data_IF_643273410462
#
_entry.id   IF_643273410462
#
_cell.length_a   1.000
_cell.length_b   1.000
_cell.length_c   1.000
_cell.angle_alpha   90.00
_cell.angle_beta   90.00
_cell.angle_gamma   90.00
#
_symmetry.space_group_name_H-M   'P 1'
#
loop_
_entity.id
_entity.type
_entity.pdbx_description
1 polymer ?
#
# COMPACT_ATOMS: atom_id res chain seq x y z
N UNK A 1 -34.86 14.49 11.85
CA UNK A 1 -33.49 14.68 11.50
C UNK A 1 -32.70 14.45 12.58
N UNK A 2 -32.92 15.01 13.83
CA UNK A 2 -31.45 15.01 14.58
C UNK A 2 -31.31 13.78 14.99
N UNK A 3 -32.12 12.31 15.24
CA UNK A 3 -32.36 11.41 15.83
C UNK A 3 -31.33 10.36 14.62
N UNK A 4 -31.64 11.17 13.67
CA UNK A 4 -30.83 10.12 12.89
C UNK A 4 -29.44 10.29 12.11
N UNK A 5 -28.57 11.43 11.99
CA UNK A 5 -27.60 12.13 12.31
C UNK A 5 -26.84 11.77 13.44
N UNK A 6 -27.56 12.01 14.66
CA UNK A 6 -26.59 11.92 15.88
C UNK A 6 -27.47 10.51 16.93
N UNK A 7 -27.43 9.66 15.64
CA UNK A 7 -28.19 8.84 16.62
C UNK A 7 -27.30 7.25 17.24
N UNK A 8 -26.78 8.31 18.63
CA UNK A 8 -25.83 6.89 19.37
C UNK A 8 -26.94 6.47 20.38
N UNK A 9 -26.78 5.26 20.27
CA UNK A 9 -27.48 4.36 21.33
C UNK A 9 -26.70 3.64 21.83
N UNK A 10 -26.97 3.37 23.08
CA UNK A 10 -25.61 2.62 24.44
C UNK A 10 -26.63 1.29 23.83
N UNK A 11 -25.03 0.90 23.66
CA UNK A 11 -25.22 -1.11 23.62
C UNK A 11 -25.48 -1.85 25.19
N UNK A 12 -25.99 -2.88 25.28
CA UNK A 12 -26.84 -3.52 26.09
C UNK A 12 -25.80 -3.73 27.06
N UNK A 13 -24.36 -3.96 27.23
CA UNK A 13 -23.26 -3.60 28.30
C UNK A 13 -22.47 -3.09 27.79
N UNK A 14 -21.93 -2.63 29.18
CA UNK A 14 -20.50 -1.58 29.12
C UNK A 14 -19.83 -2.24 28.48
N UNK A 15 -18.74 -3.48 28.58
CA UNK A 15 -17.97 -4.20 27.49
C UNK A 15 -18.12 -3.70 25.87
N UNK A 16 -19.56 -4.00 25.77
CA UNK A 16 -19.56 -4.00 24.13
C UNK A 16 -19.48 -2.32 24.02
N UNK A 17 -19.99 -1.32 24.87
CA UNK A 17 -19.66 0.08 24.10
C UNK A 17 -18.24 0.61 24.25
N UNK A 18 -17.49 -0.33 25.42
CA UNK A 18 -16.23 0.10 25.36
C UNK A 18 -15.38 -0.91 24.29
N UNK A 19 -15.90 -1.38 23.75
CA UNK A 19 -15.29 -2.30 22.85
C UNK A 19 -15.30 -1.58 21.46
N UNK A 20 -16.35 -0.87 21.29
CA UNK A 20 -17.02 0.11 20.27
C UNK A 20 -16.13 1.40 20.42
N UNK A 21 -16.00 1.80 21.23
CA UNK A 21 -15.22 2.81 21.58
C UNK A 21 -13.92 2.58 20.87
N UNK A 22 -13.13 1.53 21.72
CA UNK A 22 -11.80 1.02 21.49
C UNK A 22 -11.50 0.82 20.01
N UNK A 23 -12.63 -0.18 19.04
CA UNK A 23 -12.66 0.02 17.79
C UNK A 23 -12.61 1.44 16.65
N UNK A 24 -13.68 3.04 17.04
CA UNK A 24 -13.86 3.54 16.56
C UNK A 24 -12.35 4.35 16.85
N UNK A 25 -12.20 4.34 18.23
CA UNK A 25 -10.79 5.06 18.22
C UNK A 25 -9.18 4.96 17.57
N UNK A 26 -9.19 3.41 17.15
CA UNK A 26 -8.54 2.61 16.38
C UNK A 26 -8.63 3.27 14.88
N UNK A 27 -9.75 2.75 14.57
CA UNK A 27 -10.17 2.86 12.84
C UNK A 27 -10.31 4.95 12.83
N UNK A 28 -10.60 5.58 13.88
CA UNK A 28 -10.42 7.04 13.10
C UNK A 28 -9.47 7.57 13.55
N UNK A 29 -8.36 7.02 14.23
CA UNK A 29 -6.70 7.76 14.50
C UNK A 29 -5.90 7.08 13.69
N UNK A 30 -6.09 6.14 13.15
CA UNK A 30 -5.54 5.26 12.23
C UNK A 30 -5.67 5.94 10.75
N UNK A 31 -6.96 6.24 10.05
CA UNK A 31 -6.94 7.20 9.13
C UNK A 31 -6.71 8.54 9.56
N UNK A 32 -7.05 9.22 10.22
CA UNK A 32 -6.86 10.62 10.42
C UNK A 32 -5.43 10.86 10.69
N UNK A 33 -4.66 9.99 11.24
CA UNK A 33 -2.96 10.53 11.34
C UNK A 33 -2.29 9.67 10.51
N UNK A 34 -2.81 8.40 9.99
CA UNK A 34 -1.74 7.89 9.26
C UNK A 34 -1.96 7.87 7.76
N UNK A 35 -3.49 8.25 7.19
CA UNK A 35 -3.52 8.43 5.80
C UNK A 35 -3.45 10.25 5.61
N UNK A 36 -4.74 10.23 6.50
CA UNK A 36 -4.87 12.14 6.15
C UNK A 36 -3.83 12.88 6.73
N UNK A 37 -3.31 13.14 8.02
CA UNK A 37 -2.39 13.49 8.08
C UNK A 37 -1.10 13.48 7.42
N UNK A 38 -0.59 12.14 7.34
CA UNK A 38 0.40 11.57 6.23
C UNK A 38 0.60 12.35 4.99
N UNK A 39 -0.75 12.24 4.67
CA UNK A 39 -0.27 13.12 3.27
C UNK A 39 -0.55 14.58 3.37
N UNK A 40 -1.34 15.48 4.20
CA UNK A 40 -1.17 16.43 4.28
C UNK A 40 0.26 17.58 4.68
N UNK A 41 1.09 16.57 5.75
CA UNK A 41 2.21 17.37 6.04
C UNK A 41 3.79 16.96 5.15
N UNK A 42 3.01 16.61 3.90
CA UNK A 42 4.08 16.15 3.04
C UNK A 42 5.27 17.42 2.33
N UNK A 43 6.01 18.04 2.79
CA UNK A 43 7.09 18.35 2.27
C UNK A 43 7.21 20.08 1.61
N UNK A 44 6.79 21.20 2.06
CA UNK A 44 6.93 22.44 1.47
C UNK A 44 5.95 23.20 2.77
N UNK A 45 5.81 23.27 3.93
CA UNK A 45 5.46 24.26 4.73
C UNK A 45 4.32 24.79 4.66
N UNK A 46 3.62 25.12 3.20
CA UNK A 46 1.85 24.72 3.08
C UNK A 46 1.25 23.89 2.49
N UNK A 47 0.51 23.11 3.69
CA UNK A 47 0.29 21.54 3.93
C UNK A 47 -0.95 21.55 2.51
N UNK A 48 -0.96 20.03 1.68
CA UNK A 48 -1.32 20.03 0.43
C UNK A 48 -1.70 18.47 0.44
N UNK A 49 -2.47 17.95 -0.49
CA UNK A 49 -2.48 16.62 -1.30
C UNK A 49 -0.94 16.42 -2.33
N UNK A 50 0.12 15.36 -1.87
CA UNK A 50 1.09 14.97 -2.84
C UNK A 50 0.52 14.86 -4.27
N UNK A 51 1.66 15.33 -4.92
CA UNK A 51 1.34 15.56 -6.43
C UNK A 51 0.99 13.83 -7.00
N UNK A 52 1.56 12.92 -6.57
CA UNK A 52 1.44 11.93 -7.10
C UNK A 52 0.35 10.89 -6.45
N UNK A 53 -1.01 11.88 -5.35
CA UNK A 53 -2.03 11.06 -4.86
C UNK A 53 -2.90 12.10 -5.83
N UNK A 54 -2.74 12.96 -6.32
CA UNK A 54 -3.66 14.12 -7.18
C UNK A 54 -3.75 13.31 -8.67
N UNK A 55 -2.36 12.77 -8.81
CA UNK A 55 -2.29 12.00 -9.85
C UNK A 55 -3.17 10.95 -10.04
N UNK A 56 -3.13 9.82 -9.01
CA UNK A 56 -4.26 8.65 -8.55
C UNK A 56 -5.69 9.07 -9.17
N UNK A 57 -6.15 10.01 -8.52
CA UNK A 57 -7.52 10.84 -8.24
C UNK A 57 -7.31 11.12 -9.51
N UNK A 58 -6.79 11.42 -10.32
CA UNK A 58 -6.94 11.77 -12.06
C UNK A 58 -7.31 10.59 -12.60
N UNK A 59 -6.25 9.59 -12.19
CA UNK A 59 -6.58 8.04 -13.01
C UNK A 59 -7.53 7.66 -12.81
N UNK A 60 -8.16 7.32 -11.77
CA UNK A 60 -9.51 7.30 -11.35
C UNK A 60 -10.70 8.04 -12.02
N UNK A 61 -10.33 9.05 -12.98
CA UNK A 61 -11.65 9.70 -13.86
C UNK A 61 -11.94 10.77 -12.82
N UNK A 62 -11.48 11.48 -11.53
CA UNK A 62 -11.70 12.32 -11.20
C UNK A 62 -11.35 13.72 -11.75
N UNK A 63 -11.12 13.95 -12.64
CA UNK A 63 -11.17 15.00 -13.40
C UNK A 63 -11.34 16.63 -13.39
N UNK A 64 -13.08 16.44 -13.29
CA UNK A 64 -13.50 17.68 -12.99
C UNK A 64 -14.38 17.45 -11.60
N UNK A 65 -14.28 19.24 -11.08
CA UNK A 65 -13.76 19.77 -11.63
C UNK A 65 -12.36 20.10 -11.63
N UNK A 66 -11.38 19.37 -11.15
CA UNK A 66 -10.31 19.88 -10.44
C UNK A 66 -9.64 18.26 -9.84
N UNK A 67 -8.57 17.55 -10.27
CA UNK A 67 -7.78 16.21 -9.53
C UNK A 67 -7.38 17.14 -8.14
N UNK A 68 -7.07 17.90 -8.29
CA UNK A 68 -6.30 19.03 -7.32
C UNK A 68 -7.36 18.96 -5.92
N UNK A 69 -8.86 19.49 -6.75
CA UNK A 69 -9.70 19.64 -5.55
C UNK A 69 -10.43 17.97 -4.72
N UNK A 70 -10.20 17.35 -5.99
CA UNK A 70 -10.53 15.74 -5.32
C UNK A 70 -9.67 15.33 -4.11
N UNK A 71 -8.52 15.91 -4.55
CA UNK A 71 -7.39 15.13 -3.24
C UNK A 71 -7.37 16.22 -2.44
N UNK A 72 -7.38 17.33 -2.34
CA UNK A 72 -7.63 17.96 -1.13
C UNK A 72 -8.97 17.54 -0.40
N UNK A 73 -10.13 17.52 -0.94
CA UNK A 73 -11.48 16.69 0.05
C UNK A 73 -11.23 15.38 0.42
N UNK A 74 -10.61 14.23 -0.09
CA UNK A 74 -10.24 13.28 0.45
C UNK A 74 -8.95 13.22 1.24
N UNK A 75 -8.27 14.09 1.62
CA UNK A 75 -7.16 14.19 2.55
C UNK A 75 -8.07 14.82 3.52
N UNK A 76 -8.37 15.87 3.13
CA UNK A 76 -9.22 16.44 4.73
C UNK A 76 -10.33 15.67 5.46
N UNK A 77 -11.15 14.98 4.12
CA UNK A 77 -12.04 14.02 4.72
C UNK A 77 -11.52 12.69 5.71
N UNK A 78 -10.56 12.09 5.64
CA UNK A 78 -9.21 11.07 5.67
C UNK A 78 -8.78 12.11 7.13
N UNK A 79 -8.70 13.43 7.67
CA UNK A 79 -7.96 13.88 8.68
C UNK A 79 -9.39 14.36 9.32
N UNK A 80 -10.15 14.89 8.63
CA UNK A 80 -11.08 15.51 9.94
C UNK A 80 -12.42 14.46 10.56
N UNK A 81 -12.66 13.45 8.83
CA UNK A 81 -13.58 12.74 9.20
C UNK A 81 -12.82 11.22 10.06
N UNK A 82 -11.67 10.67 10.07
CA UNK A 82 -10.82 10.31 10.92
C UNK A 82 -10.86 10.68 12.87
N UNK A 83 -10.86 12.28 13.06
CA UNK A 83 -11.08 12.68 14.16
C UNK A 83 -12.77 12.49 14.68
N UNK A 84 -13.22 12.96 13.70
CA UNK A 84 -14.77 13.29 14.35
C UNK A 84 -15.28 11.69 14.76
N UNK A 85 -15.09 10.79 13.63
CA UNK A 85 -15.15 9.28 13.80
C UNK A 85 -14.74 8.64 15.22
N UNK A 86 -13.37 9.10 15.90
CA UNK A 86 -12.34 8.35 16.82
C UNK A 86 -13.79 9.28 18.22
N UNK A 87 -13.58 10.56 18.34
CA UNK A 87 -14.43 11.40 19.31
C UNK A 87 -16.17 11.05 19.42
N UNK A 88 -16.18 9.95 18.23
CA UNK A 88 -17.70 10.23 18.14
C UNK A 88 -18.72 11.12 17.85
N UNK A 89 -18.45 12.16 17.05
CA UNK A 89 -19.11 13.15 16.91
C UNK A 89 -19.45 12.76 15.27
N UNK A 90 -20.74 12.99 15.16
CA UNK A 90 -21.74 12.81 13.59
C UNK A 90 -21.38 11.72 13.34
N UNK A 91 -21.18 10.50 13.72
CA UNK A 91 -20.52 9.42 13.97
C UNK A 91 -20.70 8.49 12.66
N UNK A 92 -22.08 8.51 12.22
CA UNK A 92 -22.67 8.09 11.18
C UNK A 92 -22.54 8.71 9.79
N UNK A 93 -22.49 10.12 9.65
CA UNK A 93 -21.78 10.90 8.49
C UNK A 93 -20.66 10.64 8.64
N UNK A 94 -19.79 10.78 9.35
CA UNK A 94 -18.46 10.44 9.47
C UNK A 94 -17.68 9.11 8.98
N UNK A 95 -18.16 7.79 9.87
CA UNK A 95 -18.49 7.12 9.11
C UNK A 95 -18.62 6.53 7.50
N UNK A 96 -20.19 7.15 6.88
CA UNK A 96 -20.31 6.93 5.89
C UNK A 96 -19.39 7.84 4.77
N UNK A 97 -18.90 8.94 4.84
CA UNK A 97 -18.23 9.85 4.07
C UNK A 97 -17.10 8.71 4.47
N UNK A 98 -16.27 8.18 5.13
CA UNK A 98 -15.11 7.36 4.66
C UNK A 98 -15.14 5.85 4.30
N UNK A 99 -16.54 5.47 4.22
CA UNK A 99 -17.00 3.94 3.88
C UNK A 99 -17.05 4.57 2.36
N UNK A 100 -17.31 5.73 1.99
CA UNK A 100 -17.45 6.25 0.55
C UNK A 100 -16.23 6.24 -0.59
N UNK A 101 -15.01 6.69 0.27
CA UNK A 101 -13.78 7.10 0.08
C UNK A 101 -12.79 5.64 0.01
N UNK A 102 -13.66 4.57 1.19
CA UNK A 102 -12.37 3.40 1.22
C UNK A 102 -13.17 2.46 -0.27
N UNK A 103 -14.81 2.64 -0.11
CA UNK A 103 -15.20 2.03 -1.54
C UNK A 103 -14.80 2.21 -2.71
N UNK A 104 -14.40 3.53 -3.23
CA UNK A 104 -13.57 3.87 -4.48
C UNK A 104 -12.11 3.72 -4.56
N UNK A 105 -11.17 3.15 -3.42
CA UNK A 105 -10.16 3.01 -3.47
C UNK A 105 -10.24 1.24 -3.45
N UNK A 106 -11.46 0.04 -2.91
CA UNK A 106 -11.22 -1.04 -2.81
C UNK A 106 -11.48 -1.03 -3.93
N UNK A 107 -12.55 -0.60 -4.59
CA UNK A 107 -13.10 -1.44 -5.74
C UNK A 107 -13.14 -1.00 -7.36
N UNK A 108 -12.87 0.59 -7.06
CA UNK A 108 -12.49 1.03 -8.26
C UNK A 108 -11.21 1.22 -8.74
N UNK A 109 -10.25 1.13 -7.77
CA UNK A 109 -8.85 1.15 -7.99
C UNK A 109 -8.29 0.04 -8.36
N UNK A 110 -8.71 -1.18 -8.51
CA UNK A 110 -7.89 -2.43 -8.28
C UNK A 110 -8.67 -3.15 -9.66
N UNK A 111 -8.06 -3.56 -10.97
CA UNK A 111 -8.45 -4.40 -11.65
C UNK A 111 -9.39 -5.35 -11.55
N UNK A 112 -9.25 -6.41 -10.27
CA UNK A 112 -10.09 -7.17 -10.20
C UNK A 112 -10.18 -7.62 -8.45
N UNK A 113 -11.42 -6.38 -8.41
CA UNK A 113 -11.74 -6.75 -6.59
C UNK A 113 -12.75 -7.76 -6.68
N UNK A 114 -12.15 -8.29 -5.69
CA UNK A 114 -13.11 -9.83 -5.00
C UNK A 114 -14.06 -8.56 -3.49
N UNK A 115 -15.24 -9.25 -3.56
CA UNK A 115 -16.36 -8.09 -3.20
C UNK A 115 -16.38 -8.34 -1.86
N UNK A 116 -16.44 -10.05 -1.17
CA UNK A 116 -16.30 -10.51 -0.17
C UNK A 116 -14.92 -11.54 0.40
N UNK A 117 -14.28 -11.88 -0.39
CA UNK A 117 -13.04 -12.92 -0.47
C UNK A 117 -12.15 -12.28 -0.07
N UNK A 118 -12.12 -11.16 -0.64
CA UNK A 118 -10.60 -10.64 -0.89
C UNK A 118 -10.03 -9.83 0.13
N UNK A 119 -8.74 -10.50 0.62
CA UNK A 119 -8.11 -10.01 1.23
C UNK A 119 -7.23 -8.73 1.30
N UNK A 120 -7.67 -7.81 1.05
CA UNK A 120 -7.25 -6.31 0.71
C UNK A 120 -7.49 -5.33 1.93
N UNK A 121 -6.32 -4.97 2.57
CA UNK A 121 -6.76 -3.90 3.89
C UNK A 121 -8.07 -2.93 3.68
N UNK A 122 -7.82 -2.07 2.27
CA UNK A 122 -8.66 -1.05 2.25
C UNK A 122 -10.23 -1.63 1.97
N UNK A 123 -10.42 -3.15 1.60
CA UNK A 123 -11.80 -3.71 2.00
C UNK A 123 -11.93 -3.65 3.65
N UNK A 124 -11.06 -4.58 4.53
CA UNK A 124 -11.43 -3.97 6.14
C UNK A 124 -11.51 -2.87 6.53
N UNK A 125 -11.24 -1.80 5.56
CA UNK A 125 -11.66 -0.29 6.53
C UNK A 125 -13.14 -0.09 5.78
N UNK A 126 -13.82 -0.37 4.32
CA UNK A 126 -14.54 -0.32 4.03
C UNK A 126 -15.82 -0.69 4.66
N UNK A 127 -15.61 -2.41 5.33
CA UNK A 127 -16.48 -2.48 6.09
C UNK A 127 -16.38 -2.21 7.26
N UNK A 128 -15.35 -2.04 7.74
CA UNK A 128 -15.63 -1.73 9.35
C UNK A 128 -16.33 -0.25 9.32
N UNK A 129 -16.28 0.51 8.39
CA UNK A 129 -17.05 1.94 8.53
C UNK A 129 -18.43 1.94 7.97
N UNK A 130 -18.79 0.72 6.92
CA UNK A 130 -20.12 0.50 7.27
C UNK A 130 -20.85 0.17 8.28
N UNK A 131 -20.07 -0.49 8.89
CA UNK A 131 -20.35 -1.22 10.12
C UNK A 131 -20.70 0.06 11.27
N UNK A 132 -19.86 0.81 11.63
CA UNK A 132 -20.11 1.73 12.30
C UNK A 132 -21.11 2.90 11.63
N UNK A 133 -21.14 2.89 10.57
CA UNK A 133 -22.48 3.43 9.94
C UNK A 133 -23.96 2.87 10.37
N UNK A 134 -23.89 2.01 10.57
CA UNK A 134 -25.19 0.97 10.96
C UNK A 134 -24.80 1.02 12.81
N UNK A 135 -24.09 0.96 13.18
CA UNK A 135 -24.13 0.67 14.83
C UNK A 135 -24.06 2.50 15.05
N UNK A 136 -23.25 3.24 14.53
CA UNK A 136 -23.20 4.59 15.11
C UNK A 136 -22.38 4.53 16.60
N UNK A 137 -22.78 5.58 17.35
CA UNK A 137 -21.20 6.10 18.48
C UNK A 137 -21.35 5.29 19.54
N UNK A 138 -22.43 4.95 20.01
CA UNK A 138 -22.60 4.13 21.14
C UNK A 138 -22.36 4.85 22.64
N UNK A 139 -22.73 4.45 23.63
CA UNK A 139 -22.37 5.45 25.05
C UNK A 139 -21.10 6.45 25.07
N UNK A 140 -19.70 5.81 24.58
CA UNK A 140 -19.07 7.31 24.69
C UNK A 140 -18.75 7.39 23.64
N UNK A 141 -19.56 8.43 23.17
CA UNK A 141 -19.65 9.11 22.11
C UNK A 141 -19.75 10.56 22.14
N UNK A 142 -19.40 11.62 21.54
CA UNK A 142 -19.95 13.06 21.98
C UNK A 142 -21.13 13.12 21.54
N UNK A 143 -22.17 12.16 20.65
CA UNK A 143 -23.06 12.70 19.60
C UNK A 143 -24.18 12.12 20.65
N UNK A 144 -23.92 11.04 21.74
CA UNK A 144 -24.67 10.53 22.66
C UNK A 144 -24.43 11.18 24.34
N UNK A 145 -23.71 12.52 24.23
CA UNK A 145 -23.33 13.17 25.60
C UNK A 145 -24.05 14.52 24.70
N UNK A 146 -24.02 14.77 23.64
CA UNK A 146 -24.62 16.03 22.64
C UNK A 146 -26.25 15.95 23.17
N UNK A 147 -26.43 14.48 22.90
CA UNK A 147 -28.26 14.24 22.63
C UNK A 147 -29.05 14.33 24.37
N UNK A 148 -28.10 13.97 25.31
CA UNK A 148 -28.35 13.74 26.68
C UNK A 148 -28.57 15.00 27.24
N UNK A 149 -27.93 16.31 26.82
CA UNK A 149 -27.94 17.28 27.04
C UNK A 149 -28.44 18.40 26.49
N UNK A 150 -29.15 17.61 25.39
CA UNK A 150 -30.44 18.20 24.69
C UNK A 150 -31.53 18.30 25.46
N UNK A 151 -31.43 16.67 26.27
CA UNK A 151 -32.34 15.98 26.64
C UNK A 151 -33.20 16.46 27.99
N UNK A 152 -32.13 17.07 28.62
CA UNK A 152 -32.75 17.47 29.71
C UNK A 152 -33.37 18.79 30.20
N UNK A 153 -34.80 18.67 29.18
CA UNK A 153 -35.77 19.74 29.29
C UNK A 153 -37.11 18.47 29.50
N UNK A 154 -37.26 17.23 29.79
CA UNK A 154 -38.40 16.78 29.69
C UNK A 154 -37.81 15.20 30.69
N UNK A 155 -37.44 15.66 32.21
CA UNK A 155 -38.09 14.53 32.56
C UNK A 155 -39.93 13.87 33.07
N UNK A 156 -40.02 12.90 31.85
CA UNK A 156 -40.90 11.96 32.37
C UNK A 156 -41.03 10.29 31.70
N UNK A 157 -40.12 9.72 32.62
CA UNK A 157 -41.22 8.16 32.38
C UNK A 157 -41.52 7.70 30.93
N UNK A 158 -41.21 6.25 30.93
CA UNK A 158 -42.13 5.26 31.53
C UNK A 158 -41.39 3.87 30.56
N UNK A 159 -41.16 2.73 31.26
CA UNK A 159 -40.69 1.30 30.73
C UNK A 159 -42.15 1.20 29.88
N UNK A 160 -41.62 0.23 29.08
CA UNK A 160 -42.21 -0.34 27.87
C UNK A 160 -41.35 -1.06 27.14
N UNK A 161 -40.96 -2.31 27.16
CA UNK A 161 -42.03 -3.42 26.71
C UNK A 161 -41.66 -3.76 25.03
N UNK A 162 -40.66 -5.09 24.82
CA UNK A 162 -40.72 -5.82 23.96
C UNK A 162 -40.60 -5.41 22.74
N UNK A 163 -40.19 -5.37 21.76
CA UNK A 163 -40.07 -6.06 20.70
C UNK A 163 -38.59 -6.69 20.18
N UNK A 164 -38.74 -8.16 20.07
CA UNK A 164 -37.99 -8.84 19.59
C UNK A 164 -37.67 -8.89 17.83
N UNK A 165 -36.31 -8.13 17.85
CA UNK A 165 -35.72 -8.58 16.58
C UNK A 165 -35.05 -9.95 16.65
N UNK A 166 -35.36 -10.85 16.19
CA UNK A 166 -34.68 -12.25 16.43
C UNK A 166 -33.59 -12.33 15.37
N UNK A 167 -32.56 -12.82 15.49
CA UNK A 167 -31.58 -13.81 15.17
C UNK A 167 -31.40 -13.41 13.14
N UNK A 168 -30.22 -13.07 13.50
CA UNK A 168 -29.27 -13.97 12.66
C UNK A 168 -27.79 -13.98 13.54
N UNK A 169 -27.76 -15.05 13.92
CA UNK A 169 -26.97 -15.34 14.55
C UNK A 169 -26.55 -17.17 14.02
N UNK A 170 -26.57 -17.69 13.48
CA UNK A 170 -25.69 -19.03 13.27
C UNK A 170 -25.00 -18.97 11.44
N UNK A 171 -23.80 -18.78 12.01
CA UNK A 171 -22.93 -19.84 11.40
C UNK A 171 -21.45 -19.69 11.87
N UNK A 172 -21.55 -20.09 13.41
CA UNK A 172 -20.39 -21.04 13.78
C UNK A 172 -20.21 -22.42 13.97
N UNK A 173 -20.36 -22.62 12.55
CA UNK A 173 -19.90 -24.42 12.04
C UNK A 173 -18.23 -24.00 12.95
N UNK A 174 -17.91 -25.04 13.92
CA UNK A 174 -16.75 -25.60 13.55
C UNK A 174 -16.89 -26.25 12.50
N UNK A 175 -15.84 -25.83 12.17
CA UNK A 175 -15.01 -26.19 10.92
C UNK A 175 -13.58 -25.77 11.68
N UNK A 176 -12.67 -27.02 12.74
CA UNK A 176 -11.76 -27.05 12.16
C UNK A 176 -10.76 -27.61 10.84
N UNK A 177 -11.47 -26.92 9.80
CA UNK A 177 -10.24 -26.93 8.83
C UNK A 177 -9.30 -26.64 9.03
N UNK A 178 -8.45 -27.91 8.71
CA UNK A 178 -7.12 -27.80 9.10
C UNK A 178 -6.68 -26.17 8.90
N UNK A 179 -6.06 -25.86 9.97
CA UNK A 179 -5.19 -24.81 9.83
C UNK A 179 -3.71 -25.38 8.76
N UNK A 180 -3.95 -25.61 7.68
CA UNK A 180 -3.13 -25.24 6.73
C UNK A 180 -2.20 -23.98 7.40
N UNK A 181 -0.98 -24.24 8.42
CA UNK A 181 0.26 -23.41 8.58
C UNK A 181 -0.18 -23.02 7.34
N UNK A 182 -0.06 -21.55 6.43
CA UNK A 182 0.84 -21.22 5.42
C UNK A 182 1.76 -21.59 5.08
N UNK A 183 2.02 -22.68 3.86
CA UNK A 183 3.21 -23.58 4.74
C UNK A 183 4.00 -22.34 4.36
N UNK A 184 5.21 -23.06 5.34
CA UNK A 184 6.13 -21.63 5.75
C UNK A 184 7.00 -21.01 4.21
N UNK A 185 6.66 -20.05 4.32
CA UNK A 185 6.90 -19.05 3.09
C UNK A 185 8.16 -19.58 2.65
N UNK A 186 8.25 -20.35 1.23
CA UNK A 186 9.22 -21.18 1.41
C UNK A 186 9.67 -19.83 0.43
N UNK A 187 11.32 -19.62 1.07
CA UNK A 187 11.73 -18.54 0.09
C UNK A 187 11.93 -18.91 -1.23
N UNK A 188 11.48 -18.24 -2.31
CA UNK A 188 11.57 -18.19 -3.25
C UNK A 188 12.70 -18.52 -4.18
N UNK A 189 12.84 -19.73 -5.01
CA UNK A 189 13.96 -20.14 -5.59
C UNK A 189 14.83 -20.03 -7.01
N UNK A 190 15.62 -19.86 -6.86
CA UNK A 190 16.35 -19.68 -8.68
C UNK A 190 17.36 -20.79 -8.83
N UNK A 191 17.47 -21.19 -9.71
CA UNK A 191 18.70 -21.79 -10.39
C UNK A 191 19.37 -21.30 -11.06
N UNK A 192 20.96 -21.06 -11.57
CA UNK A 192 21.47 -20.32 -12.36
C UNK A 192 21.31 -20.90 -13.26
N UNK A 193 20.78 -21.87 -13.86
CA UNK A 193 20.69 -22.19 -15.39
C UNK A 193 19.05 -21.24 -16.19
N UNK A 194 18.48 -20.89 -14.99
CA UNK A 194 17.57 -19.70 -15.22
C UNK A 194 18.28 -18.39 -15.37
N UNK A 195 19.06 -17.98 -15.27
CA UNK A 195 19.28 -16.81 -15.27
C UNK A 195 20.83 -16.57 -16.53
N UNK A 196 20.83 -17.72 -16.65
CA UNK A 196 21.91 -18.44 -17.94
C UNK A 196 21.62 -16.96 -19.10
N UNK A 197 20.60 -16.74 -19.18
CA UNK A 197 20.16 -15.96 -20.48
C UNK A 197 20.56 -14.13 -20.49
N UNK A 198 20.85 -13.84 -18.97
CA UNK A 198 21.50 -12.95 -19.04
C UNK A 198 23.05 -13.12 -19.19
N UNK A 199 23.80 -14.08 -19.49
CA UNK A 199 24.92 -13.69 -20.31
C UNK A 199 25.31 -13.86 -21.81
N UNK A 200 25.01 -12.63 -22.01
CA UNK A 200 25.10 -12.22 -23.18
C UNK A 200 25.20 -11.06 -23.37
N UNK A 201 25.30 -10.38 -24.34
CA UNK A 201 24.71 -8.90 -24.63
C UNK A 201 23.59 -8.53 -24.94
N UNK A 202 23.11 -7.25 -24.66
CA UNK A 202 22.03 -6.54 -24.69
C UNK A 202 22.27 -5.08 -24.71
N UNK A 203 21.41 -4.52 -25.88
CA UNK A 203 21.31 -3.18 -26.66
C UNK A 203 20.02 -2.63 -25.61
N UNK A 204 20.40 -1.40 -25.36
CA UNK A 204 18.99 -0.88 -23.95
C UNK A 204 19.11 0.66 -23.79
N UNK A 205 18.68 0.60 -22.25
CA UNK A 205 18.85 2.00 -21.59
C UNK A 205 19.10 1.29 -19.94
N UNK A 206 19.52 3.00 -19.72
CA UNK A 206 19.38 3.07 -18.24
C UNK A 206 18.62 4.19 -17.86
N UNK A 207 17.38 3.79 -17.92
CA UNK A 207 16.88 5.61 -17.12
C UNK A 207 17.20 5.77 -15.42
N UNK A 208 17.89 6.75 -14.84
CA UNK A 208 18.02 6.94 -13.55
C UNK A 208 17.63 8.45 -13.14
N UNK A 209 17.37 8.64 -12.00
CA UNK A 209 16.94 9.91 -11.15
C UNK A 209 18.37 10.30 -11.16
N UNK A 210 18.86 12.12 -11.48
CA UNK A 210 19.64 12.54 -11.29
C UNK A 210 20.07 13.21 -10.00
N UNK A 211 20.99 12.98 -9.27
CA UNK A 211 21.12 13.63 -8.16
C UNK A 211 20.89 14.80 -7.40
N UNK A 212 21.53 15.46 -8.46
CA UNK A 212 21.18 17.15 -8.55
C UNK A 212 20.02 17.82 -8.89
N UNK A 213 19.42 17.23 -9.86
CA UNK A 213 18.25 18.18 -10.95
C UNK A 213 17.47 17.50 -10.91
N UNK A 214 17.49 15.95 -9.77
CA UNK A 214 15.61 15.40 -9.51
C UNK A 214 14.95 14.92 -10.40
N UNK A 215 15.67 14.92 -12.01
CA UNK A 215 15.00 14.49 -13.46
C UNK A 215 15.67 12.89 -13.65
N UNK A 216 14.53 12.55 -14.12
CA UNK A 216 14.74 11.48 -14.94
C UNK A 216 15.87 11.65 -16.14
N UNK A 217 17.02 10.88 -16.03
CA UNK A 217 17.88 10.75 -17.13
C UNK A 217 18.46 9.46 -17.78
N UNK A 218 17.80 9.41 -19.14
CA UNK A 218 17.96 8.37 -20.06
C UNK A 218 19.02 7.84 -20.49
N UNK A 219 20.29 7.72 -20.16
CA UNK A 219 21.61 7.01 -21.49
C UNK A 219 20.84 5.88 -22.18
N UNK A 220 21.41 5.61 -23.49
CA UNK A 220 21.78 4.39 -24.44
C UNK A 220 23.35 3.19 -23.23
N UNK A 221 22.27 2.64 -23.71
CA UNK A 221 23.60 1.60 -22.77
C UNK A 221 23.34 0.02 -23.36
N UNK A 222 24.73 -0.22 -23.28
CA UNK A 222 25.01 -1.92 -24.22
C UNK A 222 25.36 -2.71 -22.53
N UNK A 223 25.00 -3.94 -22.37
CA UNK A 223 25.06 -4.49 -21.55
C UNK A 223 25.73 -6.13 -22.02
N UNK A 224 26.65 -6.02 -21.27
CA UNK A 224 27.52 -7.76 -21.42
C UNK A 224 27.45 -8.55 -20.35
N UNK A 225 26.15 -9.11 -20.56
CA UNK A 225 26.26 -10.13 -19.31
C UNK A 225 27.46 -11.39 -19.11
N UNK A 226 28.09 -11.66 -18.48
CA UNK A 226 29.21 -13.07 -18.40
C UNK A 226 28.99 -13.81 -17.35
N UNK A 227 28.86 -15.21 -17.31
CA UNK A 227 29.07 -16.06 -16.35
C UNK A 227 30.47 -16.73 -16.11
N UNK A 228 30.92 -15.67 -15.15
CA UNK A 228 32.27 -15.87 -15.01
C UNK A 228 32.64 -17.02 -13.45
N UNK A 229 32.06 -17.91 -12.56
CA UNK A 229 32.21 -18.79 -12.33
C UNK A 229 30.34 -19.50 -12.22
N UNK A 230 30.13 -20.75 -11.33
CA UNK A 230 29.13 -21.60 -11.35
C UNK A 230 27.94 -20.92 -10.91
N UNK A 231 28.27 -20.03 -10.02
CA UNK A 231 27.10 -18.96 -9.34
C UNK A 231 27.10 -17.58 -9.06
N UNK A 232 28.45 -17.82 -10.34
CA UNK A 232 28.70 -16.00 -10.17
C UNK A 232 28.33 -15.56 -11.64
N UNK A 233 27.53 -14.16 -11.95
CA UNK A 233 27.43 -13.24 -13.03
C UNK A 233 28.09 -12.46 -13.07
N UNK A 234 28.70 -11.51 -14.17
CA UNK A 234 29.58 -10.15 -14.01
C UNK A 234 28.67 -9.71 -15.10
N UNK A 235 28.39 -8.41 -14.95
CA UNK A 235 27.01 -7.29 -15.88
C UNK A 235 28.24 -5.85 -16.35
N UNK A 236 28.88 -6.22 -17.20
CA UNK A 236 29.13 -4.93 -17.71
C UNK A 236 28.57 -4.11 -18.34
N UNK A 237 28.69 -2.29 -17.93
CA UNK A 237 28.06 -1.66 -18.63
C UNK A 237 28.02 -0.60 -19.06
N UNK A 238 28.21 -0.10 -20.46
CA UNK A 238 28.80 0.49 -21.66
C UNK A 238 27.49 2.15 -21.38
N UNK A 239 27.53 2.96 -20.81
CA UNK A 239 26.77 4.21 -21.13
C UNK A 239 27.25 5.08 -21.89
N UNK A 240 26.70 5.03 -22.65
CA UNK A 240 26.62 6.53 -23.70
C UNK A 240 25.99 7.80 -23.18
N UNK A 241 27.75 8.78 -22.65
CA UNK A 241 26.82 9.84 -22.34
C UNK A 241 26.07 11.28 -23.83
N UNK A 242 25.62 11.82 -23.58
CA UNK A 242 24.80 12.43 -24.66
C UNK A 242 26.08 13.91 -24.90
N UNK A 243 27.07 14.25 -24.21
CA UNK A 243 28.07 15.00 -24.54
C UNK A 243 29.07 13.92 -25.55
N UNK A 244 28.48 12.60 -26.17
CA UNK A 244 29.48 11.73 -26.84
C UNK A 244 30.82 11.13 -26.29
N UNK A 245 30.75 11.05 -24.75
CA UNK A 245 31.48 10.25 -23.80
C UNK A 245 30.96 8.73 -23.96
N UNK A 246 31.47 8.24 -23.38
CA UNK A 246 31.25 6.81 -22.64
C UNK A 246 31.86 6.48 -21.31
N UNK A 247 31.14 6.05 -20.22
CA UNK A 247 31.52 5.56 -19.11
C UNK A 247 31.01 4.22 -19.00
N UNK A 248 31.91 3.63 -18.30
CA UNK A 248 32.00 1.58 -18.16
C UNK A 248 31.92 1.71 -16.71
N UNK A 249 30.73 0.60 -16.22
CA UNK A 249 30.31 0.05 -15.02
C UNK A 249 30.50 -1.00 -14.92
N UNK A 250 30.16 -2.02 -13.89
CA UNK A 250 30.07 -3.54 -13.77
C UNK A 250 29.92 -3.46 -12.39
N UNK A 251 28.65 -4.81 -12.75
CA UNK A 251 27.91 -5.32 -11.23
C UNK A 251 28.57 -6.92 -11.12
N UNK A 252 28.44 -7.59 -10.09
CA UNK A 252 28.65 -8.88 -9.72
C UNK A 252 27.86 -9.33 -9.17
N UNK A 253 27.29 -10.53 -9.32
CA UNK A 253 25.88 -10.86 -8.93
C UNK A 253 26.26 -12.52 -8.55
N UNK A 254 26.06 -12.80 -7.70
CA UNK A 254 26.83 -14.20 -6.58
C UNK A 254 24.98 -14.58 -6.39
N UNK A 255 24.55 -16.21 -6.89
CA UNK A 255 23.58 -16.28 -6.08
C UNK A 255 24.15 -17.45 -5.10
N UNK A 256 22.99 -17.56 -4.20
CA UNK A 256 22.96 -18.15 -2.94
C UNK A 256 23.21 -20.13 -3.40
N UNK A 257 23.94 -21.06 -2.95
CA UNK A 257 23.96 -22.54 -3.04
C UNK A 257 22.83 -23.28 -2.70
N UNK A 258 21.78 -22.09 -1.93
CA UNK A 258 20.03 -23.12 -1.66
C UNK A 258 19.34 -22.22 -2.55
N UNK A 259 19.98 -21.08 -3.32
CA UNK A 259 18.83 -20.63 -4.85
C UNK A 259 18.22 -19.43 -4.49
N UNK A 260 18.44 -19.18 -2.80
CA UNK A 260 17.13 -18.09 -2.17
C UNK A 260 17.95 -16.62 -1.98
N UNK A 261 19.24 -16.07 -2.12
CA UNK A 261 19.36 -14.67 -2.00
C UNK A 261 20.30 -14.71 -3.03
N UNK A 262 20.53 -13.72 -3.51
CA UNK A 262 21.81 -12.86 -4.52
C UNK A 262 22.07 -11.99 -3.74
N UNK A 263 23.55 -11.64 -3.94
CA UNK A 263 24.21 -10.89 -3.48
C UNK A 263 24.68 -10.14 -4.61
N UNK A 264 24.41 -8.75 -4.95
CA UNK A 264 24.06 -7.82 -6.43
C UNK A 264 25.09 -6.64 -5.96
N UNK A 265 26.10 -6.65 -6.57
CA UNK A 265 27.53 -5.51 -5.99
C UNK A 265 27.87 -5.37 -4.49
N UNK A 266 27.58 -6.56 -3.79
CA UNK A 266 27.89 -6.43 -2.08
C UNK A 266 26.84 -6.53 -1.61
N UNK A 267 25.93 -5.92 -2.31
CA UNK A 267 24.58 -6.00 -1.18
C UNK A 267 24.10 -7.28 -1.39
N UNK A 268 23.69 -7.60 0.01
CA UNK A 268 22.68 -9.35 -0.08
C UNK A 268 21.13 -8.93 -0.18
N UNK A 269 20.21 -9.33 -1.28
CA UNK A 269 19.18 -9.67 -1.28
C UNK A 269 18.36 -10.97 -1.23
N UNK A 270 17.43 -10.82 -0.49
CA UNK A 270 16.64 -12.15 -0.75
C UNK A 270 15.87 -12.02 -1.38
N UNK A 271 15.36 -13.45 -2.39
CA UNK A 271 14.36 -13.49 -3.38
C UNK A 271 13.03 -13.63 -2.67
N UNK A 272 12.35 -12.74 -2.93
CA UNK A 272 11.06 -12.47 -2.34
C UNK A 272 9.98 -13.42 -3.15
N UNK A 273 10.20 -12.67 -4.30
CA UNK A 273 9.09 -12.71 -5.26
C UNK A 273 9.46 -14.12 -6.51
N UNK A 274 9.24 -15.32 -7.42
CA UNK A 274 9.39 -15.58 -8.49
C UNK A 274 8.48 -15.98 -9.16
N UNK A 275 8.20 -15.53 -10.31
CA UNK A 275 6.73 -15.82 -11.22
C UNK A 275 6.94 -16.49 -12.83
N UNK A 276 6.68 -16.80 -13.39
CA UNK A 276 6.45 -17.11 -14.78
C UNK A 276 5.04 -16.52 -15.35
N UNK A 277 4.90 -15.14 -16.08
CA UNK A 277 3.72 -14.49 -16.43
C UNK A 277 3.85 -15.47 -17.99
N UNK A 278 2.34 -15.17 -18.23
CA UNK A 278 1.68 -16.24 -19.48
C UNK A 278 3.04 -16.17 -21.14
N UNK A 279 3.87 -14.52 -21.11
CA UNK A 279 4.90 -15.19 -22.25
C UNK A 279 6.12 -15.49 -21.98
N UNK A 280 6.01 -16.33 -21.18
CA UNK A 280 7.26 -17.57 -20.70
C UNK A 280 8.55 -16.23 -19.71
N UNK A 281 8.50 -15.48 -19.32
CA UNK A 281 9.37 -14.57 -18.92
C UNK A 281 9.57 -15.18 -17.71
N UNK A 282 10.86 -14.83 -16.91
CA UNK A 282 10.96 -15.08 -15.63
C UNK A 282 10.97 -13.68 -14.67
N UNK A 283 9.94 -13.51 -13.58
CA UNK A 283 10.24 -12.34 -13.01
C UNK A 283 10.15 -12.94 -11.66
N UNK A 284 11.35 -11.79 -10.90
CA UNK A 284 12.05 -12.20 -9.72
C UNK A 284 11.76 -10.76 -8.82
N UNK A 285 11.20 -10.98 -7.64
CA UNK A 285 11.23 -9.61 -6.91
C UNK A 285 12.48 -10.09 -5.96
N UNK A 286 13.66 -9.32 -5.82
CA UNK A 286 14.93 -8.99 -4.93
C UNK A 286 14.65 -8.19 -3.59
N UNK A 287 14.49 -8.37 -2.30
CA UNK A 287 14.10 -7.44 -1.30
C UNK A 287 15.54 -7.46 -0.14
N UNK A 288 15.79 -5.82 0.14
CA UNK A 288 17.09 -6.53 1.34
C UNK A 288 17.18 -4.82 1.69
N UNK A 289 18.44 -5.06 2.93
CA UNK A 289 18.80 -4.19 3.32
C UNK A 289 20.39 -3.82 2.35
N UNK A 290 20.31 -2.52 2.04
CA UNK A 290 21.48 -1.70 1.73
C UNK A 290 21.81 -0.47 1.98
N UNK A 291 22.87 0.16 1.19
CA UNK A 291 23.12 1.49 1.16
C UNK A 291 23.10 2.13 -0.47
N UNK A 292 21.81 3.14 -0.66
CA UNK A 292 21.97 3.99 -1.34
C UNK A 292 22.61 5.29 -1.54
N UNK A 293 23.16 5.93 -2.20
CA UNK A 293 23.78 7.33 -2.41
C UNK A 293 24.32 7.59 -0.83
N UNK A 294 25.11 6.70 -0.59
CA UNK A 294 25.16 6.39 1.29
C UNK A 294 24.47 6.59 2.42
N UNK A 295 23.24 6.16 2.23
CA UNK A 295 22.15 6.38 3.04
C UNK A 295 21.61 5.00 3.40
N UNK A 296 21.28 4.50 4.08
CA UNK A 296 20.48 3.24 4.57
C UNK A 296 19.26 3.25 3.54
N UNK A 297 18.90 2.25 3.63
CA UNK A 297 17.21 1.98 2.81
C UNK A 297 17.35 0.22 2.64
N UNK A 298 15.82 0.44 2.60
CA UNK A 298 15.32 -0.91 2.10
C UNK A 298 14.98 -1.00 0.56
N UNK A 299 15.92 -2.37 0.13
CA UNK A 299 16.24 -1.91 -1.40
C UNK A 299 15.14 -2.85 -1.95
N UNK A 300 14.70 -2.54 -3.20
CA UNK A 300 13.67 -3.82 -4.14
C UNK A 300 14.55 -3.71 -5.48
N UNK A 301 14.80 -4.92 -6.03
CA UNK A 301 15.08 -4.99 -7.65
C UNK A 301 13.85 -5.99 -7.91
N UNK A 302 13.23 -5.63 -9.35
CA UNK A 302 12.48 -6.29 -10.10
C UNK A 302 13.35 -6.69 -11.30
N UNK A 303 13.87 -7.81 -11.40
CA UNK A 303 14.32 -9.02 -12.86
C UNK A 303 12.99 -9.23 -13.60
N UNK A 304 12.80 -8.80 -14.65
CA UNK A 304 12.20 -9.51 -15.85
C UNK A 304 13.01 -10.06 -16.98
N UNK A 305 13.43 -11.18 -17.14
CA UNK A 305 14.12 -11.91 -18.16
C UNK A 305 13.32 -12.78 -18.82
N UNK A 306 13.44 -12.70 -20.13
CA UNK A 306 13.39 -13.72 -21.43
C UNK A 306 14.33 -13.83 -22.79
N UNK A 307 13.67 -14.24 -23.57
CA UNK A 307 14.71 -14.82 -24.99
C UNK A 307 15.33 -13.30 -24.88
N UNK A 308 14.68 -12.72 -25.75
CA UNK A 308 14.50 -11.39 -26.07
C UNK A 308 14.29 -9.86 -25.18
N UNK A 309 14.05 -10.14 -24.08
CA UNK A 309 14.43 -9.07 -23.06
C UNK A 309 14.36 -9.32 -21.77
N UNK A 310 15.48 -8.27 -21.48
CA UNK A 310 15.72 -7.90 -19.90
C UNK A 310 15.71 -6.56 -19.35
N UNK A 311 15.10 -6.95 -18.33
CA UNK A 311 15.11 -5.34 -17.59
C UNK A 311 15.13 -5.77 -16.61
N UNK A 312 15.71 -4.52 -15.42
CA UNK A 312 16.29 -4.70 -13.71
C UNK A 312 15.45 -3.11 -13.24
N UNK A 313 14.46 -2.88 -12.42
CA UNK A 313 13.64 -1.93 -11.57
C UNK A 313 14.52 -2.08 -10.57
N UNK A 314 15.47 -1.11 -9.91
CA UNK A 314 15.56 -0.37 -8.60
C UNK A 314 14.85 0.38 -7.94
N UNK A 315 14.04 -0.44 -6.90
CA UNK A 315 13.34 0.91 -6.32
C UNK A 315 14.24 1.10 -4.68
N UNK A 316 14.30 2.03 -4.67
CA UNK A 316 14.67 2.20 -2.33
C UNK A 316 13.55 2.76 -1.64
N UNK A 317 13.63 2.36 -0.71
CA UNK A 317 13.29 3.17 0.42
C UNK A 317 13.98 3.57 1.61
N UNK A 318 14.00 4.84 1.70
CA UNK A 318 15.11 4.82 2.83
C UNK A 318 14.02 5.34 4.06
N UNK A 319 15.07 4.96 5.08
CA UNK A 319 14.51 5.08 6.89
C UNK A 319 13.79 6.00 6.86
N UNK A 320 12.20 5.63 7.66
CA UNK A 320 11.69 6.77 7.59
C UNK A 320 10.96 7.79 6.18
N UNK A 321 10.89 7.30 5.09
CA UNK A 321 10.20 7.15 4.15
C UNK A 321 8.90 6.39 3.93
N UNK A 322 7.85 6.85 3.27
CA UNK A 322 6.85 5.74 3.50
C UNK A 322 6.49 5.15 2.01
N UNK A 323 7.19 5.72 1.06
CA UNK A 323 7.32 4.78 -0.19
C UNK A 323 8.70 4.21 -0.89
N UNK A 324 8.48 3.79 -1.84
CA UNK A 324 9.79 3.37 -2.68
C UNK A 324 9.88 4.47 -3.82
N UNK A 325 10.82 5.17 -4.03
CA UNK A 325 11.48 5.29 -5.10
C UNK A 325 12.14 5.19 -6.29
N UNK A 326 12.02 5.09 -7.82
CA UNK A 326 12.65 4.44 -8.84
C UNK A 326 14.04 4.69 -8.59
N UNK A 327 15.04 4.58 -8.86
CA UNK A 327 16.51 5.06 -8.51
C UNK A 327 17.17 4.83 -10.20
N UNK A 328 16.95 3.19 -10.46
CA UNK A 328 17.34 2.86 -11.90
C UNK A 328 16.22 1.94 -12.43
N UNK A 329 16.43 2.42 -13.68
CA UNK A 329 15.61 1.78 -14.59
C UNK A 329 16.40 0.79 -16.00
N UNK A 330 16.50 -0.44 -15.63
CA UNK A 330 17.55 -0.80 -17.47
C UNK A 330 16.13 -1.35 -18.08
N UNK A 331 16.27 -1.25 -19.38
CA UNK A 331 15.50 -2.03 -19.98
C UNK A 331 16.35 -2.62 -21.66
N UNK A 332 16.71 -3.34 -21.58
CA UNK A 332 17.08 -3.69 -22.65
C UNK A 332 16.21 -5.24 -23.72
N UNK A 333 16.74 -5.14 -24.97
CA UNK A 333 16.15 -6.14 -25.63
C UNK A 333 17.12 -6.55 -26.70
N UNK A 334 16.62 -7.55 -27.59
CA UNK A 334 17.64 -8.15 -28.66
C UNK A 334 16.79 -8.30 -29.58
#
# INVERSE_FOLDING_TARGET
MKKLLLGATALPSRPADVALLLFRLHLGLSIALGAGWGKLSTLTGVGGPPDWFVQQVAGLGFTQPSPYLWAWLACWGELVGGLLLALGLLTRLSALQLAFQFFVIAFLWYDKPEFLVGMYYQQLFFWAFVLVTVVGGGRYSLDYWLLQRSGSARTTARLAGTASAQVVAVLLCVVAGSVAAQPPVVPAKVAMQELKAIAQQWDGSLTYLDYTTKKPVTLVTILNGMQSGPQELVLDFIYQEPEGGQVKGYDKVRLSADGTRIIWDGTPLQISRKTHPPDQTLELVLEGRGLDDNKKCFIKRTIVLGTCQFSVLKEVKYDGALAFITRNKYQFQR
#
